data_IF_698723382048
#
_entry.id   IF_698723382048
#
_cell.length_a   1.000
_cell.length_b   1.000
_cell.length_c   1.000
_cell.angle_alpha   90.00
_cell.angle_beta   90.00
_cell.angle_gamma   90.00
#
_symmetry.space_group_name_H-M   'P 1'
#
loop_
_entity.id
_entity.type
_entity.pdbx_description
1 polymer ?
#
# COMPACT_ATOMS: atom_id res chain seq x y z
N UNK A 1 -1.33 18.44 0.04
CA UNK A 1 -0.23 17.65 -0.16
C UNK A 1 -0.36 16.61 0.90
N UNK A 2 -0.29 15.28 0.06
CA UNK A 2 -0.51 13.75 1.38
C UNK A 2 0.88 13.22 1.81
N UNK A 3 0.73 12.84 3.17
CA UNK A 3 1.86 12.24 3.67
C UNK A 3 1.04 10.89 4.21
N UNK A 4 2.14 10.27 4.25
CA UNK A 4 1.70 8.58 4.97
C UNK A 4 2.97 8.46 6.08
N UNK A 5 3.00 7.72 7.21
CA UNK A 5 3.79 7.44 8.22
C UNK A 5 4.54 6.07 7.49
N UNK A 6 6.07 6.16 7.24
CA UNK A 6 6.62 5.04 7.54
C UNK A 6 6.78 3.87 8.35
N UNK A 7 6.39 2.87 8.10
CA UNK A 7 7.01 1.42 9.13
C UNK A 7 5.53 1.65 11.00
N UNK A 8 6.02 2.77 11.47
CA UNK A 8 5.26 2.56 12.92
C UNK A 8 4.77 4.00 12.86
N UNK A 9 3.11 3.71 13.26
CA UNK A 9 1.95 4.67 13.72
C UNK A 9 2.90 5.78 14.29
N UNK A 10 2.39 6.83 14.31
CA UNK A 10 3.15 8.39 15.45
C UNK A 10 2.44 9.15 15.70
N UNK A 11 2.46 10.04 16.37
CA UNK A 11 1.28 11.20 17.00
C UNK A 11 2.18 12.70 16.82
N UNK A 12 2.03 13.32 15.76
CA UNK A 12 2.76 14.70 15.57
C UNK A 12 1.99 15.92 15.90
N UNK A 13 2.19 16.90 16.75
CA UNK A 13 2.03 17.43 17.48
C UNK A 13 2.42 19.19 17.28
N UNK A 14 0.96 20.22 16.71
CA UNK A 14 1.93 21.37 16.23
C UNK A 14 0.35 22.41 17.33
N UNK A 15 1.31 23.86 16.98
CA UNK A 15 0.23 24.56 17.97
C UNK A 15 -1.04 25.31 17.01
N UNK A 16 -2.29 24.20 17.33
CA UNK A 16 -3.52 24.20 16.93
C UNK A 16 -3.98 23.26 16.25
N UNK A 17 -3.44 21.93 16.29
CA UNK A 17 -3.84 20.54 16.38
C UNK A 17 -2.78 19.36 16.75
N UNK A 18 -3.51 18.15 16.46
CA UNK A 18 -2.55 17.19 16.45
C UNK A 18 -2.98 15.98 15.56
N UNK A 19 -2.12 15.33 14.57
CA UNK A 19 -1.91 14.97 13.33
C UNK A 19 -1.58 13.54 13.99
N UNK A 20 -2.40 12.17 13.98
CA UNK A 20 -2.24 10.86 13.98
C UNK A 20 -1.72 10.07 12.50
N UNK A 21 -0.62 10.03 12.22
CA UNK A 21 -0.44 9.08 11.62
C UNK A 21 0.35 7.83 11.43
N UNK A 22 -0.60 7.46 10.70
CA UNK A 22 -0.22 5.46 10.54
C UNK A 22 0.04 5.28 9.36
N UNK A 23 1.13 3.93 9.16
CA UNK A 23 1.50 3.61 8.29
C UNK A 23 -0.18 2.53 7.20
N UNK A 24 -0.14 3.17 5.68
CA UNK A 24 -0.83 2.53 5.20
C UNK A 24 -2.22 3.81 5.29
N UNK A 25 -2.11 4.71 5.76
CA UNK A 25 -3.02 5.87 6.15
C UNK A 25 -2.40 6.98 5.41
N UNK A 26 -3.35 7.57 3.98
CA UNK A 26 -2.97 8.90 3.33
C UNK A 26 -3.51 9.91 4.47
N UNK A 27 -2.83 10.89 4.95
CA UNK A 27 -3.56 12.46 5.30
C UNK A 27 -3.20 12.96 4.24
N UNK A 28 -4.15 14.29 4.03
CA UNK A 28 -3.87 15.15 3.61
C UNK A 28 -3.26 16.46 4.44
N UNK A 29 -2.58 16.99 4.24
CA UNK A 29 -1.40 17.92 5.14
C UNK A 29 -1.41 19.52 4.25
N UNK A 30 -1.04 20.67 4.52
CA UNK A 30 -0.85 21.95 3.75
C UNK A 30 0.34 21.85 3.46
N UNK A 31 1.20 21.71 2.19
CA UNK A 31 1.87 21.91 1.66
C UNK A 31 2.96 22.61 2.61
N UNK A 32 3.03 23.75 3.14
CA UNK A 32 4.10 24.32 4.56
C UNK A 32 4.13 23.29 5.41
N UNK A 33 2.99 22.80 5.84
CA UNK A 33 3.09 21.85 6.82
C UNK A 33 4.19 20.93 6.67
N UNK A 34 3.17 20.20 5.65
CA UNK A 34 4.00 18.56 5.09
C UNK A 34 5.31 19.04 4.90
N UNK A 35 5.92 19.82 4.38
CA UNK A 35 7.97 20.45 4.13
C UNK A 35 8.28 20.13 5.47
N UNK A 36 7.66 21.01 6.77
CA UNK A 36 7.96 21.10 8.16
C UNK A 36 8.14 19.55 8.57
N UNK A 37 7.13 18.47 8.24
CA UNK A 37 6.97 17.46 9.07
C UNK A 37 8.37 16.51 8.35
N UNK A 38 8.07 16.55 7.12
CA UNK A 38 9.41 15.93 6.75
C UNK A 38 10.48 16.46 7.27
N UNK A 39 10.91 17.80 7.02
CA UNK A 39 12.12 17.90 8.05
C UNK A 39 12.38 17.72 9.27
N UNK A 40 11.49 17.85 9.93
CA UNK A 40 11.72 17.18 11.52
C UNK A 40 11.23 15.82 11.75
N UNK A 41 11.01 14.63 11.23
CA UNK A 41 10.87 13.86 11.01
C UNK A 41 10.62 12.70 9.35
N UNK A 42 12.69 13.04 9.73
CA UNK A 42 12.86 12.10 8.16
C UNK A 42 12.83 10.88 8.27
N UNK A 43 12.36 9.95 7.31
CA UNK A 43 12.24 8.62 7.38
C UNK A 43 10.80 8.30 7.98
N UNK A 44 10.18 8.90 8.55
CA UNK A 44 8.87 8.47 9.29
C UNK A 44 7.64 8.80 8.68
N UNK A 45 8.24 10.31 7.58
CA UNK A 45 6.92 9.97 6.56
C UNK A 45 7.19 10.08 5.38
N UNK A 46 6.79 10.32 4.28
CA UNK A 46 6.42 9.77 2.60
C UNK A 46 5.88 11.30 2.24
N UNK A 47 5.99 11.85 1.52
CA UNK A 47 5.34 12.36 0.24
C UNK A 47 4.36 11.27 -0.57
N UNK A 48 3.48 11.53 -0.82
CA UNK A 48 2.39 10.59 -1.40
C UNK A 48 2.32 11.12 -2.49
N UNK A 49 2.37 11.83 -4.12
CA UNK A 49 2.38 12.25 -4.98
C UNK A 49 1.51 11.49 -5.67
N UNK A 50 0.05 11.96 -5.87
CA UNK A 50 -1.09 11.41 -6.42
C UNK A 50 -1.20 9.75 -6.64
N UNK A 51 -0.78 9.40 -5.52
CA UNK A 51 -1.17 7.48 -5.09
C UNK A 51 -3.11 7.89 -5.64
N UNK A 52 -3.22 7.16 -6.05
CA UNK A 52 -5.02 6.22 -5.88
C UNK A 52 -4.68 6.45 -4.41
N UNK A 53 -5.62 6.63 -3.15
CA UNK A 53 -5.41 6.05 -1.94
C UNK A 53 -5.33 4.83 -2.13
N UNK A 54 -4.08 4.56 -1.16
CA UNK A 54 -3.46 3.37 -1.56
C UNK A 54 -4.17 1.84 -2.06
N UNK A 55 -4.09 1.95 -3.04
CA UNK A 55 -4.95 0.86 -3.80
C UNK A 55 -5.46 -0.36 -2.89
N UNK A 56 -6.79 0.06 -2.42
CA UNK A 56 -7.41 -1.23 -1.51
C UNK A 56 -7.28 -2.11 -2.04
N UNK A 57 -5.86 -2.91 -1.66
CA UNK A 57 -6.01 -4.62 -2.03
C UNK A 57 -7.01 -5.15 -1.59
N UNK A 58 -7.63 -5.82 -1.94
CA UNK A 58 -8.75 -6.48 -2.01
C UNK A 58 -8.84 -8.00 -2.25
N UNK A 59 -9.33 -9.06 -1.62
CA UNK A 59 -8.90 -10.38 -1.95
C UNK A 59 -10.13 -10.51 -3.50
N UNK A 60 -9.31 -11.33 -4.26
CA UNK A 60 -9.65 -10.98 -5.55
C UNK A 60 -9.04 -10.37 -6.77
N UNK A 61 -7.76 -9.30 -5.88
CA UNK A 61 -7.39 -8.26 -6.79
C UNK A 61 -6.10 -9.02 -6.90
N UNK A 62 -5.46 -9.13 -8.35
CA UNK A 62 -4.28 -9.79 -9.27
C UNK A 62 -3.23 -9.02 -8.56
N UNK A 63 -1.91 -9.45 -8.32
CA UNK A 63 -0.93 -8.47 -8.15
C UNK A 63 0.40 -9.19 -8.16
N UNK A 64 1.55 -8.17 -9.03
CA UNK A 64 2.81 -8.41 -8.51
C UNK A 64 3.57 -8.29 -7.35
N UNK A 65 4.35 -8.76 -7.20
CA UNK A 65 5.33 -8.78 -6.11
C UNK A 65 6.85 -8.82 -6.10
N UNK A 66 7.61 -8.72 -5.06
CA UNK A 66 9.09 -8.79 -5.44
C UNK A 66 9.49 -9.67 -4.41
N UNK A 67 10.17 -11.39 -4.52
CA UNK A 67 10.38 -11.48 -4.01
C UNK A 67 11.91 -11.64 -3.56
N UNK A 68 12.21 -11.59 -2.35
CA UNK A 68 14.02 -11.72 -2.24
C UNK A 68 14.44 -12.73 -2.80
N UNK A 69 14.38 -13.90 -2.60
CA UNK A 69 14.58 -15.00 -3.31
C UNK A 69 14.28 -15.70 -4.59
N UNK A 70 13.11 -14.98 -5.07
CA UNK A 70 12.76 -14.94 -6.83
C UNK A 70 12.85 -13.79 -7.28
N UNK A 71 12.28 -13.94 -8.79
CA UNK A 71 12.15 -13.05 -9.80
C UNK A 71 10.85 -12.87 -9.26
N UNK A 72 10.22 -11.31 -9.98
CA UNK A 72 8.94 -10.99 -9.69
C UNK A 72 7.89 -12.01 -9.74
N UNK A 73 7.04 -11.81 -8.94
CA UNK A 73 6.05 -13.22 -8.76
C UNK A 73 4.22 -12.28 -9.43
N UNK A 74 3.72 -13.18 -9.88
CA UNK A 74 1.74 -12.96 -9.25
C UNK A 74 1.49 -13.55 -9.11
N UNK A 75 -0.28 -13.02 -8.77
CA UNK A 75 -0.96 -14.41 -8.30
C UNK A 75 -2.14 -13.34 -7.87
N UNK A 76 -3.25 -14.00 -7.25
CA UNK A 76 -4.62 -13.93 -6.80
C UNK A 76 -4.40 -13.48 -5.46
N UNK A 77 -4.84 -12.67 -4.54
CA UNK A 77 -5.06 -12.00 -3.29
C UNK A 77 -5.92 -12.94 -2.89
N UNK A 78 -5.74 -13.99 -1.98
CA UNK A 78 -6.62 -14.23 -0.96
C UNK A 78 -7.24 -13.81 0.07
N UNK A 79 -6.44 -12.95 0.88
CA UNK A 79 -6.90 -12.56 2.18
C UNK A 79 -5.61 -11.02 2.10
N UNK A 80 -6.39 -9.93 2.80
CA UNK A 80 -5.72 -9.14 3.27
C UNK A 80 -6.40 -9.10 4.35
N UNK A 81 -4.89 -8.32 5.72
CA UNK A 81 -4.99 -8.14 6.50
C UNK A 81 -5.05 -6.86 7.51
N UNK A 82 -5.38 -6.30 8.32
CA UNK A 82 -5.19 -5.31 8.88
C UNK A 82 -3.59 -5.39 9.32
N UNK A 83 -2.92 -5.66 9.34
CA UNK A 83 -1.08 -5.96 9.81
C UNK A 83 -0.68 -5.76 8.49
N UNK A 84 -1.72 -5.42 7.69
CA UNK A 84 -0.59 -4.67 6.24
C UNK A 84 -0.08 -6.01 5.58
N UNK A 85 -0.45 -7.25 6.20
CA UNK A 85 0.07 -8.15 4.96
C UNK A 85 -1.14 -8.76 3.66
N UNK A 86 -0.65 -9.49 2.82
CA UNK A 86 -1.85 -10.17 2.55
C UNK A 86 -1.40 -11.52 2.21
N UNK A 87 -2.67 -12.76 1.59
CA UNK A 87 -2.57 -14.30 1.47
C UNK A 87 -2.24 -14.14 -0.27
N UNK A 88 -1.31 -15.17 -0.54
CA UNK A 88 -0.94 -15.50 -2.05
C UNK A 88 -1.28 -16.76 -1.74
N UNK A 89 -1.03 -17.69 -3.24
CA UNK A 89 -0.53 -18.83 -3.34
C UNK A 89 0.64 -18.93 -3.94
N UNK A 90 1.89 -19.07 -3.12
CA UNK A 90 3.32 -19.35 -3.74
C UNK A 90 3.51 -20.16 -5.19
N UNK A 91 3.64 -19.50 -6.06
CA UNK A 91 3.96 -19.93 -7.60
C UNK A 91 4.64 -21.73 -7.85
N UNK A 92 4.93 -21.99 -6.87
CA UNK A 92 6.23 -23.03 -7.03
C UNK A 92 5.95 -24.05 -6.10
N UNK A 93 5.09 -23.14 -5.03
CA UNK A 93 4.69 -24.69 -3.65
C UNK A 93 3.09 -24.97 -3.68
N UNK A 94 2.54 -24.28 -4.32
CA UNK A 94 0.59 -24.15 -4.35
C UNK A 94 0.50 -24.07 -2.92
N UNK A 95 1.79 -23.46 -1.91
CA UNK A 95 1.25 -23.72 -0.14
C UNK A 95 0.16 -21.71 -0.53
N UNK A 96 -0.82 -21.48 0.72
CA UNK A 96 -1.04 -20.44 0.58
C UNK A 96 0.30 -19.49 1.94
N UNK A 97 0.42 -18.33 1.16
CA UNK A 97 1.53 -17.86 1.76
C UNK A 97 1.36 -16.10 2.63
N UNK A 98 1.60 -15.87 3.29
CA UNK A 98 1.37 -14.56 3.83
C UNK A 98 2.56 -13.34 3.77
N UNK A 99 2.09 -13.01 2.98
CA UNK A 99 3.64 -11.29 2.58
C UNK A 99 3.33 -10.18 2.73
N UNK A 100 4.04 -8.91 3.16
CA UNK A 100 4.00 -7.73 3.62
C UNK A 100 3.65 -6.96 2.02
N UNK A 101 2.26 -6.01 2.48
CA UNK A 101 1.55 -5.15 1.20
C UNK A 101 2.87 -4.52 0.84
N UNK A 102 4.06 -3.88 1.32
CA UNK A 102 5.25 -2.97 0.82
C UNK A 102 5.66 -3.92 -0.44
N UNK A 103 5.67 -5.54 -0.62
CA UNK A 103 6.53 -6.21 -1.55
C UNK A 103 5.41 -6.25 -3.13
N UNK A 104 4.39 -5.32 -3.00
CA UNK A 104 3.84 -5.36 -4.34
C UNK A 104 4.25 -4.50 -5.18
N UNK A 105 4.54 -4.68 -6.17
CA UNK A 105 5.47 -3.33 -7.04
C UNK A 105 4.30 -3.34 -7.74
N UNK A 106 2.85 -3.92 -8.07
CA UNK A 106 2.23 -3.82 -8.80
C UNK A 106 0.86 -4.22 -8.51
N UNK A 107 -0.55 -3.82 -8.56
CA UNK A 107 -2.18 -4.39 -8.26
C UNK A 107 -2.62 -3.98 -10.00
N UNK A 108 -2.78 -5.22 -10.47
CA UNK A 108 -3.56 -5.80 -11.81
C UNK A 108 -5.13 -5.46 -11.28
N UNK A 109 -5.34 -4.73 -11.25
CA UNK A 109 -6.62 -4.78 -10.81
C UNK A 109 -7.75 -5.46 -12.13
N UNK A 110 -8.25 -6.64 -12.18
CA UNK A 110 -8.84 -7.35 -12.99
C UNK A 110 -10.29 -6.89 -13.05
N UNK A 111 -10.46 -5.44 -13.69
CA UNK A 111 -11.22 -5.27 -14.12
C UNK A 111 -10.96 -4.22 -15.45
N UNK A 112 -10.71 -4.30 -16.51
CA UNK A 112 -11.28 -3.59 -17.37
C UNK A 112 -12.10 -4.80 -18.57
N UNK A 113 -12.95 -4.39 -18.61
CA UNK A 113 -14.35 -4.71 -19.63
C UNK A 113 -13.48 -5.53 -20.66
N UNK A 114 -14.15 -6.48 -21.54
CA UNK A 114 -15.49 -6.72 -22.08
C UNK A 114 -16.06 -8.25 -22.64
N UNK A 115 -17.19 -8.55 -22.22
CA UNK A 115 -18.29 -9.30 -22.80
C UNK A 115 -17.97 -9.15 -24.45
N UNK A 116 -17.77 -9.90 -25.06
CA UNK A 116 -18.04 -9.78 -26.69
C UNK A 116 -18.89 -10.85 -26.70
N UNK A 117 -20.26 -10.20 -27.55
CA UNK A 117 -21.16 -11.58 -27.66
C UNK A 117 -20.72 -12.88 -28.70
N UNK A 118 -20.88 -13.59 -27.74
CA UNK A 118 -20.64 -15.30 -28.72
C UNK A 118 -21.15 -14.91 -30.46
N UNK A 119 -20.75 -15.74 -31.24
CA UNK A 119 -21.47 -15.95 -32.51
C UNK A 119 -22.76 -16.66 -32.43
#
# INVERSE_FOLDING_TARGET
MKLEAIGKPFTYQWPGGQIRFEPGRVIDVPEDRAVRIMAKVPGRVRPVEDAPSAPTLKAGDWVEWLSPALPTQQGEVLAVYDDGTFEVFHPLSEIPCRLPISWITRVVNARTNSEGPMP
#
